data_IF_095589928636
#
_entry.id   IF_095589928636
#
_cell.length_a   1.000
_cell.length_b   1.000
_cell.length_c   1.000
_cell.angle_alpha   90.00
_cell.angle_beta   90.00
_cell.angle_gamma   90.00
#
_symmetry.space_group_name_H-M   'P 1'
#
loop_
_entity.id
_entity.type
_entity.pdbx_description
1 polymer ?
#
# COMPACT_ATOMS: atom_id res chain seq x y z
N UNK A 1 9.03 3.12 26.19
CA UNK A 1 8.02 2.20 24.92
C UNK A 1 6.77 3.40 24.74
N UNK A 2 6.62 3.38 23.67
CA UNK A 2 5.91 4.65 22.89
C UNK A 2 4.00 4.25 23.80
N UNK A 3 3.82 5.75 24.00
CA UNK A 3 2.32 6.22 24.68
C UNK A 3 1.25 5.45 23.68
N UNK A 4 1.21 5.61 22.72
CA UNK A 4 0.30 5.07 21.65
C UNK A 4 0.90 5.33 20.26
N UNK A 5 0.68 3.91 19.52
CA UNK A 5 1.01 3.40 18.48
C UNK A 5 0.03 3.61 17.62
N UNK A 6 -0.69 4.38 16.04
CA UNK A 6 -1.66 4.35 16.06
C UNK A 6 -1.52 3.99 14.27
N UNK A 7 -2.33 2.92 13.89
CA UNK A 7 -2.23 1.79 12.16
C UNK A 7 -3.00 2.90 11.28
N UNK A 8 -2.36 3.67 10.69
CA UNK A 8 -3.26 3.88 9.30
C UNK A 8 -3.36 3.01 8.19
N UNK A 9 -4.45 2.68 8.06
CA UNK A 9 -4.62 1.34 6.75
C UNK A 9 -5.31 2.20 5.88
N UNK A 10 -4.54 2.14 4.71
CA UNK A 10 -4.79 2.59 2.97
C UNK A 10 -4.97 1.86 1.99
N UNK A 11 -5.81 1.94 0.81
CA UNK A 11 -5.51 1.39 -0.19
C UNK A 11 -4.79 1.74 -1.08
N UNK A 12 -3.24 0.82 -1.41
CA UNK A 12 -1.87 1.67 -1.85
C UNK A 12 -2.66 2.19 -3.40
N UNK A 13 -3.34 1.88 -3.69
CA UNK A 13 -3.60 2.42 -5.73
C UNK A 13 -4.64 3.16 -5.58
N UNK A 14 -5.01 4.33 -4.29
CA UNK A 14 -6.45 4.85 -4.72
C UNK A 14 -5.41 6.49 -4.41
N UNK A 15 -5.70 7.43 -5.09
CA UNK A 15 -4.93 8.49 -4.98
C UNK A 15 -5.79 9.41 -3.90
N UNK A 16 -7.31 8.95 -4.05
CA UNK A 16 -7.91 9.45 -2.84
C UNK A 16 -7.80 9.16 -1.37
N UNK A 17 -7.60 7.86 -1.16
CA UNK A 17 -7.02 7.52 0.24
C UNK A 17 -6.07 8.46 0.70
N UNK A 18 -4.68 8.66 -0.03
CA UNK A 18 -4.17 9.58 0.09
C UNK A 18 -4.12 11.05 0.46
N UNK A 19 -4.89 11.22 -0.40
CA UNK A 19 -5.31 12.53 0.08
C UNK A 19 -6.16 12.79 1.25
N UNK A 20 -7.39 12.06 1.71
CA UNK A 20 -7.94 11.64 2.79
C UNK A 20 -6.88 12.07 4.16
N UNK A 21 -6.22 10.75 4.02
CA UNK A 21 -4.78 10.62 5.32
C UNK A 21 -4.22 11.82 5.34
N UNK A 22 -3.64 12.87 4.02
CA UNK A 22 -2.61 13.78 3.94
C UNK A 22 -3.80 14.77 5.30
N UNK A 23 -4.95 15.08 4.85
CA UNK A 23 -5.83 16.44 5.58
C UNK A 23 -5.60 15.67 6.90
N UNK A 24 -5.59 14.33 7.19
CA UNK A 24 -5.68 13.86 8.72
C UNK A 24 -4.34 13.85 9.38
N UNK A 25 -3.63 13.61 8.59
CA UNK A 25 -1.85 13.72 9.22
C UNK A 25 -1.51 15.30 9.35
N UNK A 26 -2.16 16.75 8.82
CA UNK A 26 -1.87 17.66 8.93
C UNK A 26 -2.45 18.25 10.57
N UNK A 27 -3.41 17.60 10.79
CA UNK A 27 -4.45 17.82 12.30
C UNK A 27 -3.86 17.08 13.55
N UNK A 28 -3.40 15.82 12.60
CA UNK A 28 -3.14 14.79 13.77
C UNK A 28 -1.53 15.26 15.08
N UNK A 29 -1.72 14.94 16.00
CA UNK A 29 -0.86 15.18 16.80
C UNK A 29 0.39 13.66 17.03
N UNK A 30 1.56 13.58 16.36
CA UNK A 30 2.41 12.67 16.83
C UNK A 30 3.90 13.08 16.66
N UNK A 31 4.92 12.45 16.99
CA UNK A 31 5.89 12.45 17.31
C UNK A 31 6.82 11.73 16.32
N UNK A 32 6.29 10.51 16.25
CA UNK A 32 7.04 9.94 15.06
C UNK A 32 5.83 9.02 14.14
N UNK A 33 6.13 9.30 12.86
CA UNK A 33 5.64 8.88 11.67
C UNK A 33 6.43 7.79 10.83
N UNK A 34 6.15 6.78 10.71
CA UNK A 34 6.16 5.59 9.92
C UNK A 34 5.63 5.71 8.47
N UNK A 35 5.99 5.78 7.27
CA UNK A 35 5.87 6.02 5.88
C UNK A 35 6.62 4.50 5.43
N UNK A 36 5.24 4.31 4.21
CA UNK A 36 5.13 2.92 3.92
C UNK A 36 5.83 3.23 2.72
N UNK A 37 7.01 3.88 2.58
CA UNK A 37 8.03 4.54 1.76
C UNK A 37 9.60 3.51 1.71
N UNK A 38 10.19 3.29 0.60
CA UNK A 38 11.48 1.99 0.91
C UNK A 38 12.05 3.07 1.51
N UNK A 39 13.46 2.59 2.30
CA UNK A 39 14.08 2.94 3.24
C UNK A 39 14.94 3.42 2.64
N UNK A 40 15.34 3.45 1.48
CA UNK A 40 16.44 4.32 0.94
C UNK A 40 16.22 5.20 0.15
N UNK A 41 15.06 5.46 0.60
CA UNK A 41 14.71 7.08 0.49
C UNK A 41 14.46 8.17 1.39
N UNK A 42 14.90 7.50 2.73
CA UNK A 42 14.65 7.59 4.13
C UNK A 42 15.41 9.51 4.06
N UNK A 43 16.71 9.40 3.27
CA UNK A 43 17.31 11.58 3.11
C UNK A 43 16.52 11.82 2.61
N UNK A 44 15.90 11.75 1.48
CA UNK A 44 15.46 12.63 1.04
C UNK A 44 13.98 13.08 0.92
N UNK A 45 13.04 11.80 2.10
CA UNK A 45 12.25 12.23 2.51
C UNK A 45 12.53 13.15 3.97
N UNK A 46 13.34 13.18 4.25
CA UNK A 46 14.13 14.14 5.41
C UNK A 46 14.23 15.29 4.89
N UNK A 47 15.01 15.96 3.80
CA UNK A 47 14.97 17.11 3.52
C UNK A 47 13.89 17.54 2.81
N UNK A 48 13.11 16.92 2.59
CA UNK A 48 11.45 17.04 2.02
C UNK A 48 10.85 17.83 3.51
N UNK A 49 11.32 17.01 4.74
CA UNK A 49 10.22 17.68 5.83
C UNK A 49 11.20 18.45 6.22
N UNK A 50 12.37 18.69 6.04
CA UNK A 50 12.91 20.31 6.34
C UNK A 50 12.75 21.15 5.29
N UNK A 51 11.66 21.01 4.20
CA UNK A 51 11.22 22.02 3.49
C UNK A 51 12.04 21.83 2.49
N UNK A 52 12.71 21.39 1.83
CA UNK A 52 13.15 21.39 0.58
C UNK A 52 11.67 21.39 -0.48
N UNK A 53 12.24 21.92 -1.97
CA UNK A 53 11.17 21.54 -3.10
C UNK A 53 10.72 20.23 -2.96
N UNK A 54 9.31 20.13 -3.52
CA UNK A 54 8.99 19.17 -4.09
C UNK A 54 9.25 18.39 -4.87
N UNK A 55 9.73 19.53 -6.36
CA UNK A 55 10.46 19.08 -7.71
C UNK A 55 11.80 18.48 -7.43
N UNK A 56 12.91 18.87 -6.29
CA UNK A 56 14.03 18.27 -6.34
C UNK A 56 14.09 17.19 -5.61
N UNK A 57 12.85 16.94 -5.17
CA UNK A 57 12.63 15.71 -4.35
C UNK A 57 12.59 14.30 -5.56
N UNK A 58 11.92 14.57 -6.12
CA UNK A 58 11.63 13.86 -7.38
C UNK A 58 12.40 13.48 -8.35
N UNK A 59 13.31 14.98 -8.94
CA UNK A 59 14.51 14.56 -9.77
C UNK A 59 15.65 13.60 -8.80
N UNK A 60 15.47 13.78 -7.41
CA UNK A 60 16.91 13.25 -6.77
C UNK A 60 16.10 11.51 -6.63
N UNK A 61 15.04 11.51 -6.67
CA UNK A 61 13.95 10.29 -6.33
C UNK A 61 14.41 9.17 -7.68
N UNK A 62 14.64 10.50 -8.89
CA UNK A 62 14.77 9.52 -10.50
C UNK A 62 15.58 9.40 -10.68
N UNK A 63 16.73 10.44 -10.21
CA UNK A 63 18.56 9.81 -10.31
C UNK A 63 19.24 9.20 -9.13
N UNK A 64 18.70 9.05 -8.33
CA UNK A 64 19.21 7.59 -7.58
C UNK A 64 18.96 6.30 -7.80
N UNK A 65 17.73 5.86 -8.55
CA UNK A 65 17.86 4.65 -9.55
C UNK A 65 17.28 4.04 -8.37
N UNK A 66 16.84 4.83 -7.49
CA UNK A 66 16.36 4.01 -6.17
C UNK A 66 14.79 3.23 -6.17
N UNK A 67 13.73 3.43 -7.15
CA UNK A 67 12.36 2.86 -6.97
C UNK A 67 13.00 2.42 -8.71
N UNK A 68 12.29 1.00 -8.53
CA UNK A 68 12.35 0.01 -10.01
C UNK A 68 11.36 0.22 -10.33
N UNK A 69 9.55 0.99 -9.55
CA UNK A 69 8.52 1.04 -10.41
C UNK A 69 8.36 2.00 -11.19
N UNK A 70 7.42 2.28 -11.90
CA UNK A 70 7.20 3.56 -12.81
C UNK A 70 7.30 4.95 -11.88
N UNK A 71 7.91 5.74 -11.99
CA UNK A 71 7.70 6.72 -10.75
C UNK A 71 6.86 7.62 -11.05
N UNK A 72 6.10 7.26 -11.84
CA UNK A 72 4.77 8.50 -12.49
C UNK A 72 3.91 7.66 -11.67
N UNK A 73 3.58 6.34 -11.53
CA UNK A 73 2.60 5.81 -10.81
C UNK A 73 2.86 5.91 -9.01
N UNK A 74 3.93 5.72 -8.88
CA UNK A 74 4.09 5.66 -7.46
C UNK A 74 3.84 7.33 -6.82
N UNK A 75 4.62 8.13 -7.87
CA UNK A 75 4.34 9.73 -7.47
C UNK A 75 2.57 10.10 -7.53
N UNK A 76 1.83 9.87 -8.39
CA UNK A 76 0.30 9.45 -8.60
C UNK A 76 -0.35 9.50 -6.91
N UNK A 77 0.02 8.16 -6.26
CA UNK A 77 -0.63 7.76 -4.95
C UNK A 77 -0.10 9.11 -3.83
N UNK A 78 1.74 8.85 -3.97
CA UNK A 78 2.15 9.11 -2.36
C UNK A 78 2.50 10.80 -2.28
N UNK A 79 2.02 11.40 -3.30
CA UNK A 79 2.55 12.76 -3.57
C UNK A 79 1.49 13.79 -2.47
N UNK A 80 0.17 13.55 -2.05
CA UNK A 80 -0.43 13.60 -1.19
C UNK A 80 0.36 13.86 0.15
N UNK A 81 0.57 12.91 0.56
CA UNK A 81 1.20 12.65 1.97
C UNK A 81 2.91 13.09 1.76
N UNK A 82 3.43 13.22 0.78
CA UNK A 82 4.91 13.97 0.61
C UNK A 82 4.63 15.31 1.10
N UNK A 83 3.72 16.23 -0.30
CA UNK A 83 2.98 17.67 0.54
C UNK A 83 2.67 17.47 1.82
N UNK A 84 2.60 16.70 2.48
CA UNK A 84 2.13 16.76 4.10
C UNK A 84 2.96 16.81 5.17
N UNK A 85 3.93 16.47 4.43
CA UNK A 85 5.47 16.42 5.53
C UNK A 85 6.15 17.75 4.68
N UNK A 86 6.07 17.42 3.50
CA UNK A 86 6.82 19.38 3.40
C UNK A 86 7.18 20.19 4.55
N UNK A 87 8.32 20.32 5.05
CA UNK A 87 8.35 21.40 6.12
C UNK A 87 7.31 21.31 7.39
N UNK A 88 7.69 20.26 7.77
CA UNK A 88 6.59 19.78 9.16
C UNK A 88 7.51 19.72 10.04
N UNK A 89 9.08 19.32 10.09
CA UNK A 89 10.19 19.67 10.96
C UNK A 89 10.63 20.87 11.37
N UNK A 90 10.33 21.82 10.19
CA UNK A 90 10.30 23.33 10.54
C UNK A 90 9.73 23.79 11.64
N UNK A 91 8.16 22.96 11.65
CA UNK A 91 7.37 23.27 13.04
C UNK A 91 7.19 22.67 14.07
N UNK A 92 8.19 21.00 13.62
CA UNK A 92 8.23 19.94 14.86
C UNK A 92 9.56 19.68 14.66
N UNK A 93 10.72 20.66 15.31
CA UNK A 93 12.09 20.06 15.16
C UNK A 93 12.29 18.88 15.51
N UNK A 94 11.50 18.12 16.98
CA UNK A 94 11.89 16.82 17.07
C UNK A 94 11.17 15.34 16.28
N UNK A 95 10.19 16.12 15.63
CA UNK A 95 9.69 14.95 14.42
C UNK A 95 10.30 14.05 14.01
N UNK A 96 10.46 12.45 14.42
CA UNK A 96 10.82 11.49 13.35
C UNK A 96 9.96 11.12 12.38
N UNK A 97 10.28 11.17 11.11
CA UNK A 97 9.99 10.71 10.45
C UNK A 97 10.85 9.25 9.29
N UNK A 98 10.16 7.53 9.46
CA UNK A 98 10.64 6.55 9.16
C UNK A 98 10.03 6.05 8.00
N UNK A 99 10.68 6.08 7.09
CA UNK A 99 10.17 5.21 5.89
C UNK A 99 11.28 3.40 6.00
N UNK A 100 10.36 2.64 6.52
CA UNK A 100 9.90 1.43 6.56
C UNK A 100 10.20 0.01 5.39
N UNK A 101 9.87 0.41 4.05
CA UNK A 101 9.05 -0.28 3.01
C UNK A 101 10.32 -1.12 3.29
N UNK A 102 10.60 -2.42 2.70
CA UNK A 102 12.35 -3.03 2.05
C UNK A 102 11.87 -3.27 0.45
N UNK A 103 13.19 -2.73 0.32
CA UNK A 103 13.33 -2.48 -1.10
C UNK A 103 13.57 -3.53 -2.12
N UNK A 104 13.62 -5.16 -1.15
CA UNK A 104 13.43 -6.07 -1.93
C UNK A 104 12.28 -6.48 -2.69
N UNK A 105 11.07 -6.15 -2.03
CA UNK A 105 9.90 -6.09 -3.03
C UNK A 105 9.52 -5.60 -4.61
N UNK A 106 10.42 -4.36 -4.73
CA UNK A 106 10.39 -3.75 -5.70
C UNK A 106 10.24 -4.65 -7.21
N UNK A 107 11.64 -5.05 -7.17
CA UNK A 107 11.52 -6.28 -8.43
C UNK A 107 10.52 -7.33 -8.47
N UNK A 108 10.03 -8.46 -7.16
CA UNK A 108 9.04 -8.91 -7.43
C UNK A 108 8.04 -8.09 -7.68
N UNK A 109 7.62 -6.96 -7.11
CA UNK A 109 6.28 -6.45 -7.70
C UNK A 109 6.05 -6.38 -9.21
N UNK A 110 7.45 -5.65 -9.77
CA UNK A 110 7.15 -5.54 -11.47
C UNK A 110 7.01 -6.74 -12.21
N UNK A 111 7.86 -7.76 -11.50
CA UNK A 111 7.87 -9.27 -12.03
C UNK A 111 6.32 -9.86 -12.07
N UNK A 112 5.27 -9.37 -10.87
CA UNK A 112 4.59 -9.89 -10.83
C UNK A 112 3.55 -8.77 -11.98
N UNK A 113 3.80 -7.83 -11.21
CA UNK A 113 2.80 -6.90 -12.63
C UNK A 113 2.88 -7.57 -13.89
N UNK A 114 4.16 -7.26 -14.79
CA UNK A 114 3.92 -7.80 -15.71
C UNK A 114 4.07 -9.34 -16.23
N UNK A 115 3.55 -10.00 -15.71
CA UNK A 115 3.27 -11.28 -15.50
C UNK A 115 1.92 -11.68 -15.14
N UNK A 116 1.14 -10.43 -14.23
CA UNK A 116 -0.56 -10.18 -14.14
C UNK A 116 -0.60 -9.68 -15.65
N UNK A 117 -0.36 -8.76 -16.03
CA UNK A 117 -0.63 -8.00 -17.37
C UNK A 117 -0.51 -8.57 -18.38
N UNK A 118 0.46 -9.67 -18.79
CA UNK A 118 0.75 -10.71 -19.60
C UNK A 118 -0.46 -11.40 -19.58
N UNK A 119 -0.78 -12.30 -18.74
CA UNK A 119 -2.09 -13.26 -17.94
C UNK A 119 -3.37 -12.80 -18.59
N UNK A 120 -3.49 -11.45 -17.85
CA UNK A 120 -4.86 -10.42 -18.30
C UNK A 120 -5.18 -10.17 -19.79
N UNK A 121 -4.11 -9.79 -20.41
CA UNK A 121 -4.21 -9.78 -21.79
C UNK A 121 -4.77 -10.87 -22.80
N UNK A 122 -3.79 -12.52 -22.03
CA UNK A 122 -3.98 -13.69 -22.98
C UNK A 122 -5.48 -13.78 -22.44
N UNK A 123 -6.08 -13.45 -21.40
CA UNK A 123 -7.29 -13.84 -20.63
C UNK A 123 -8.39 -12.83 -21.89
N UNK A 124 -8.32 -12.00 -21.97
CA UNK A 124 -8.82 -11.00 -22.71
C UNK A 124 -9.20 -10.85 -24.10
N UNK A 125 -7.96 -11.84 -25.18
CA UNK A 125 -7.70 -11.75 -26.20
C UNK A 125 -8.43 -13.54 -26.99
N UNK A 126 -7.70 -14.43 -25.84
CA UNK A 126 -8.18 -15.69 -26.27
C UNK A 126 -9.74 -16.52 -25.21
N UNK A 127 -9.91 -15.71 -24.18
CA UNK A 127 -11.20 -16.18 -23.34
C UNK A 127 -10.73 -17.80 -22.59
N UNK A 128 -9.56 -17.66 -22.81
CA UNK A 128 -8.72 -18.68 -21.69
C UNK A 128 -8.37 -18.69 -20.47
N UNK A 129 -8.20 -18.99 -19.46
CA UNK A 129 -8.01 -18.81 -18.23
C UNK A 129 -7.00 -20.29 -17.72
N UNK A 130 -5.43 -20.62 -17.75
CA UNK A 130 -4.80 -20.91 -16.82
C UNK A 130 -4.63 -20.80 -15.70
N UNK A 131 -5.36 -22.27 -15.01
CA UNK A 131 -5.45 -21.59 -13.30
C UNK A 131 -4.10 -22.16 -12.91
N UNK A 132 -3.40 -22.86 -13.39
CA UNK A 132 -2.42 -23.61 -13.06
C UNK A 132 -1.12 -22.56 -13.19
N UNK A 133 -1.12 -21.63 -13.87
CA UNK A 133 -0.49 -20.95 -13.74
C UNK A 133 -0.09 -19.27 -13.16
N UNK A 134 -1.43 -19.30 -13.35
CA UNK A 134 -2.30 -18.09 -12.16
C UNK A 134 -2.22 -18.68 -10.86
N UNK A 135 -2.27 -20.10 -10.58
CA UNK A 135 -1.92 -20.31 -8.85
C UNK A 135 -0.86 -19.68 -8.87
N UNK A 136 0.33 -20.50 -9.47
CA UNK A 136 1.91 -20.34 -9.26
C UNK A 136 2.63 -18.93 -9.34
N UNK A 137 1.44 -17.73 -9.90
CA UNK A 137 2.40 -16.51 -10.19
C UNK A 137 1.67 -15.88 -8.11
N UNK A 138 0.22 -16.15 -8.13
CA UNK A 138 -0.29 -15.79 -7.05
C UNK A 138 0.49 -15.61 -5.52
N UNK A 139 1.15 -17.45 -5.44
CA UNK A 139 1.57 -18.47 -4.78
C UNK A 139 3.12 -17.34 -4.38
N UNK A 140 3.51 -17.59 -5.74
CA UNK A 140 5.10 -16.57 -5.86
C UNK A 140 4.83 -15.36 -5.02
N UNK A 141 3.91 -14.14 -5.20
CA UNK A 141 3.50 -12.99 -4.57
C UNK A 141 3.20 -12.85 -3.19
N UNK A 142 2.25 -13.80 -3.09
CA UNK A 142 2.01 -14.24 -1.71
C UNK A 142 3.14 -14.70 -0.55
N UNK A 143 4.17 -15.63 -0.90
CA UNK A 143 5.45 -16.09 -0.21
C UNK A 143 6.30 -15.20 -0.17
N UNK A 144 6.74 -14.26 -1.55
CA UNK A 144 7.27 -13.28 -1.31
C UNK A 144 6.92 -11.84 -0.42
N UNK A 145 5.16 -11.81 -0.81
CA UNK A 145 4.89 -10.46 0.36
C UNK A 145 4.65 -10.89 2.06
N UNK A 146 4.52 -12.13 1.85
CA UNK A 146 4.55 -12.70 3.46
C UNK A 146 6.20 -12.61 4.12
N UNK A 147 7.52 -13.09 3.26
CA UNK A 147 8.85 -12.72 3.79
C UNK A 147 9.03 -11.35 3.85
N UNK A 148 8.54 -10.24 3.07
CA UNK A 148 8.60 -8.85 3.56
C UNK A 148 8.06 -8.39 4.74
N UNK A 149 6.84 -8.18 4.59
CA UNK A 149 6.85 -7.92 6.14
C UNK A 149 6.65 -9.01 7.18
N UNK A 150 7.44 -9.32 7.51
CA UNK A 150 8.19 -10.07 8.41
C UNK A 150 9.35 -8.98 9.06
N UNK A 151 10.07 -8.55 7.95
CA UNK A 151 11.26 -7.64 8.00
C UNK A 151 11.16 -6.01 7.98
N UNK A 152 9.48 -5.46 7.22
CA UNK A 152 9.17 -4.53 8.09
C UNK A 152 8.72 -4.35 9.20
N UNK A 153 8.08 -5.50 9.76
CA UNK A 153 7.93 -5.60 11.50
C UNK A 153 9.20 -5.76 12.27
N UNK A 154 10.12 -5.90 11.96
CA UNK A 154 11.29 -6.66 13.00
C UNK A 154 11.96 -4.90 12.55
N UNK A 155 11.97 -4.25 11.67
CA UNK A 155 12.27 -3.01 11.15
C UNK A 155 11.41 -1.97 12.34
N UNK A 156 10.56 -2.09 12.44
CA UNK A 156 9.53 -0.81 13.10
C UNK A 156 9.47 -1.22 14.29
N UNK A 157 9.90 -2.76 14.84
CA UNK A 157 10.08 -3.09 16.37
C UNK A 157 11.35 -2.70 16.61
N UNK A 158 12.36 -2.78 16.09
CA UNK A 158 14.08 -2.31 16.12
C UNK A 158 13.78 -0.41 16.41
N UNK A 159 13.15 0.04 15.41
CA UNK A 159 13.27 1.41 15.75
C UNK A 159 12.35 1.83 16.82
N UNK A 160 11.40 1.42 17.54
CA UNK A 160 10.58 1.55 18.64
C UNK A 160 11.57 1.42 19.74
N UNK A 161 12.53 1.28 19.67
CA UNK A 161 13.52 0.86 20.89
C UNK A 161 13.85 2.08 21.13
N UNK A 162 14.45 2.87 19.60
CA UNK A 162 15.10 4.11 20.01
C UNK A 162 13.70 5.65 20.62
N UNK A 163 12.68 5.17 20.83
CA UNK A 163 11.67 6.02 20.89
C UNK A 163 11.41 6.02 22.84
N UNK A 164 10.72 7.75 23.00
CA UNK A 164 10.64 7.41 23.96
C UNK A 164 9.24 7.38 24.67
N UNK A 165 8.90 6.53 25.90
CA UNK A 165 7.35 6.32 26.38
C UNK A 165 6.27 7.09 26.46
N UNK A 166 6.62 8.35 26.02
CA UNK A 166 6.16 9.27 26.15
C UNK A 166 5.31 9.38 24.47
N UNK A 167 6.23 9.21 23.77
CA UNK A 167 5.71 10.09 22.24
C UNK A 167 5.03 9.16 21.61
N UNK A 168 4.09 9.71 20.64
CA UNK A 168 2.87 9.19 19.58
C UNK A 168 3.32 8.58 18.45
N UNK A 169 3.21 7.79 17.77
CA UNK A 169 3.39 7.33 16.70
C UNK A 169 2.58 6.57 15.92
N UNK A 170 2.35 7.35 14.13
CA UNK A 170 1.42 7.56 13.40
C UNK A 170 2.09 6.09 12.06
N UNK A 171 1.61 5.05 12.23
CA UNK A 171 2.10 4.69 11.08
C UNK A 171 1.10 4.11 9.68
N UNK A 172 1.35 4.94 8.69
CA UNK A 172 0.76 4.67 7.35
C UNK A 172 0.99 3.13 6.35
N UNK A 173 0.22 2.14 6.26
CA UNK A 173 0.47 0.95 5.82
C UNK A 173 -0.53 0.62 4.54
N UNK A 174 -0.16 -0.24 3.99
CA UNK A 174 -1.66 -1.10 3.30
C UNK A 174 -2.28 -1.63 4.51
N UNK A 175 -3.03 -3.00 3.31
CA UNK A 175 -3.93 -3.71 3.92
C UNK A 175 -3.27 -4.65 4.97
N UNK A 176 -1.73 -4.65 4.78
CA UNK A 176 -0.96 -5.32 5.67
C UNK A 176 -1.33 -4.92 7.11
N UNK A 177 -1.77 -4.03 7.99
CA UNK A 177 -1.92 -3.16 8.98
C UNK A 177 -2.15 -4.20 10.23
N UNK A 178 -2.63 -5.63 9.59
CA UNK A 178 -3.52 -6.18 10.67
C UNK A 178 -2.39 -7.23 10.65
N UNK A 179 -1.33 -7.81 10.44
CA UNK A 179 -0.04 -8.12 10.66
C UNK A 179 0.56 -7.26 11.85
N UNK A 180 1.14 -6.24 10.70
CA UNK A 180 1.78 -5.29 11.78
C UNK A 180 0.77 -5.07 13.40
N UNK A 181 -0.19 -4.51 13.88
CA UNK A 181 -1.26 -4.87 14.63
C UNK A 181 -0.70 -5.89 15.63
N UNK A 182 -0.98 -7.41 15.19
CA UNK A 182 -0.81 -8.49 15.64
C UNK A 182 0.52 -8.38 16.43
N UNK A 183 1.74 -8.01 15.61
CA UNK A 183 3.40 -8.56 15.97
C UNK A 183 3.90 -7.28 16.69
N UNK A 184 3.17 -6.03 17.00
CA UNK A 184 3.45 -5.16 17.81
C UNK A 184 3.34 -4.90 19.04
N UNK A 185 1.67 -5.40 18.74
CA UNK A 185 0.82 -5.95 20.08
C UNK A 185 1.90 -6.98 21.10
N UNK A 186 2.17 -7.86 20.49
CA UNK A 186 3.15 -9.09 21.06
C UNK A 186 4.17 -8.35 21.79
N UNK A 187 4.48 -6.96 21.62
CA UNK A 187 5.61 -6.31 22.59
C UNK A 187 5.23 -5.43 23.11
N UNK A 188 3.86 -5.45 24.04
CA UNK A 188 3.16 -4.91 25.02
C UNK A 188 3.32 -3.57 24.65
N UNK A 189 3.34 -2.57 22.93
CA UNK A 189 2.79 -1.56 22.97
C UNK A 189 1.24 -1.30 22.77
N UNK A 190 0.76 -0.17 23.05
CA UNK A 190 -0.82 0.34 22.83
C UNK A 190 -0.83 0.54 21.18
N UNK A 191 -1.76 -0.81 20.36
CA UNK A 191 -1.26 -0.83 19.13
C UNK A 191 -3.16 -0.14 18.56
N UNK A 192 -3.32 1.05 18.05
CA UNK A 192 -4.74 1.05 17.44
C UNK A 192 -4.76 1.30 15.99
N UNK A 193 -5.82 0.33 15.31
CA UNK A 193 -5.49 0.10 13.68
C UNK A 193 -7.06 1.00 13.19
N UNK A 194 -6.59 1.90 12.62
CA UNK A 194 -7.55 3.25 11.75
C UNK A 194 -7.76 2.45 9.89
N UNK A 195 -9.07 2.33 9.97
CA UNK A 195 -8.97 2.71 8.18
C UNK A 195 -9.56 3.28 8.15
N UNK A 196 -9.00 4.30 6.99
CA UNK A 196 -8.91 5.54 6.81
C UNK A 196 -9.81 6.17 5.96
N UNK A 197 -9.83 4.83 4.60
CA UNK A 197 -10.75 5.47 3.55
C UNK A 197 -12.09 4.12 3.57
N UNK A 198 -13.30 4.61 4.17
CA UNK A 198 -14.28 3.67 4.23
C UNK A 198 -15.73 4.01 3.67
N UNK A 199 -16.05 3.26 3.15
CA UNK A 199 -16.03 1.77 2.67
C UNK A 199 -15.04 1.59 1.70
N UNK A 200 -14.12 0.66 1.87
CA UNK A 200 -13.27 0.36 0.32
C UNK A 200 -13.24 -0.98 -0.04
N UNK A 201 -14.01 -1.77 -1.09
CA UNK A 201 -14.30 -2.78 -1.66
C UNK A 201 -13.14 -3.31 -2.70
N UNK A 202 -12.61 -4.37 -2.39
CA UNK A 202 -11.57 -4.92 -2.70
C UNK A 202 -11.87 -5.28 -4.63
N UNK A 203 -11.02 -5.39 -5.35
CA UNK A 203 -10.41 -5.32 -6.46
C UNK A 203 -10.86 -6.96 -6.51
N UNK A 204 -10.99 -7.69 -8.15
CA UNK A 204 -11.02 -8.65 -8.35
C UNK A 204 -10.07 -9.72 -7.61
N UNK A 205 -8.41 -8.79 -8.41
CA UNK A 205 -7.12 -9.41 -7.83
C UNK A 205 -7.02 -8.94 -6.65
N UNK A 206 -7.04 -7.85 -5.72
CA UNK A 206 -6.95 -8.02 -4.38
C UNK A 206 -7.99 -9.31 -3.50
N UNK A 207 -9.07 -9.74 -4.22
CA UNK A 207 -9.91 -10.58 -3.41
C UNK A 207 -9.43 -11.66 -4.06
N UNK A 208 -8.75 -11.89 -5.36
CA UNK A 208 -7.97 -13.28 -5.47
C UNK A 208 -6.62 -13.71 -4.65
N UNK A 209 -5.75 -12.58 -4.31
CA UNK A 209 -4.61 -12.40 -3.53
C UNK A 209 -5.06 -12.94 -1.50
N UNK A 210 -6.64 -12.26 -1.76
CA UNK A 210 -6.49 -12.41 0.06
C UNK A 210 -6.80 -14.21 -0.03
N UNK A 211 -8.16 -14.06 -0.70
CA UNK A 211 -8.82 -15.95 -0.51
C UNK A 211 -7.45 -17.14 -0.60
N UNK A 212 -6.33 -16.70 -1.36
CA UNK A 212 -5.59 -17.74 -1.74
C UNK A 212 -4.54 -17.48 -0.09
N UNK A 213 -4.43 -16.51 -0.27
CA UNK A 213 -3.26 -16.10 1.17
C UNK A 213 -4.15 -17.11 2.54
N UNK A 214 -5.40 -16.31 2.46
CA UNK A 214 -6.07 -17.03 3.47
C UNK A 214 -6.39 -18.88 3.49
N UNK A 215 -6.41 -19.12 2.25
CA UNK A 215 -6.46 -20.54 2.28
C UNK A 215 -5.50 -21.67 2.30
N UNK A 216 -4.19 -20.81 2.09
CA UNK A 216 -2.79 -21.18 1.96
C UNK A 216 -2.48 -21.16 3.57
N UNK A 217 -2.37 -20.39 4.56
CA UNK A 217 -2.50 -20.25 5.99
C UNK A 217 -3.13 -21.14 6.48
N UNK A 218 -3.94 -22.16 5.99
CA UNK A 218 -4.31 -23.08 6.24
C UNK A 218 -4.52 -24.91 5.80
N UNK A 219 -3.70 -24.48 5.00
CA UNK A 219 -3.02 -25.22 4.64
C UNK A 219 -4.01 -25.89 3.50
N UNK A 220 -4.64 -25.19 2.79
CA UNK A 220 -5.82 -25.55 1.28
C UNK A 220 -4.95 -24.42 0.24
N UNK A 221 -5.53 -24.90 -1.03
CA UNK A 221 -5.73 -24.47 -1.92
C UNK A 221 -7.10 -23.75 -2.44
N UNK A 222 -7.14 -22.65 -3.26
CA UNK A 222 -8.29 -22.16 -3.71
C UNK A 222 -8.72 -23.02 -4.96
N UNK A 223 -10.29 -22.96 -4.71
CA UNK A 223 -10.69 -24.01 -5.91
C UNK A 223 -10.38 -23.56 -7.20
N UNK A 224 -10.14 -24.39 -8.13
CA UNK A 224 -10.15 -24.14 -9.51
C UNK A 224 -10.94 -22.85 -10.15
N UNK A 225 -12.48 -23.78 -9.60
CA UNK A 225 -13.63 -22.66 -10.30
C UNK A 225 -13.99 -21.28 -9.84
N UNK A 226 -13.39 -21.01 -8.36
CA UNK A 226 -13.36 -19.49 -7.66
C UNK A 226 -12.15 -18.81 -8.09
N UNK A 227 -10.96 -19.37 -8.06
CA UNK A 227 -9.58 -18.56 -9.03
C UNK A 227 -10.04 -18.70 -10.12
N UNK A 228 -10.46 -19.35 -11.06
CA UNK A 228 -10.93 -19.27 -12.87
C UNK A 228 -11.87 -17.48 -12.72
N UNK A 229 -13.06 -17.69 -12.14
CA UNK A 229 -13.70 -16.82 -11.93
C UNK A 229 -13.41 -15.59 -11.43
N UNK A 230 -12.54 -15.56 -10.58
CA UNK A 230 -11.87 -13.68 -9.95
C UNK A 230 -11.06 -13.86 -11.27
N UNK A 231 -9.87 -14.30 -11.55
CA UNK A 231 -9.73 -14.20 -13.15
C UNK A 231 -10.28 -13.08 -14.01
N UNK A 232 -10.90 -13.96 -14.33
CA UNK A 232 -12.02 -13.65 -15.28
C UNK A 232 -12.84 -12.46 -14.80
N UNK A 233 -12.89 -11.87 -14.26
CA UNK A 233 -13.52 -10.97 -13.12
C UNK A 233 -12.50 -10.03 -13.26
N UNK A 234 -11.55 -10.12 -13.02
CA UNK A 234 -9.72 -9.32 -13.27
C UNK A 234 -9.80 -8.63 -14.50
N UNK A 235 -9.82 -9.78 -15.46
CA UNK A 235 -9.56 -9.47 -16.96
C UNK A 235 -10.72 -8.04 -17.52
N UNK A 236 -12.07 -8.46 -16.97
CA UNK A 236 -12.97 -7.83 -17.12
C UNK A 236 -12.52 -6.24 -16.40
N UNK A 237 -12.77 -6.21 -15.14
CA UNK A 237 -12.25 -5.03 -14.52
C UNK A 237 -11.40 -4.19 -15.43
N UNK A 238 -9.85 -4.61 -15.82
CA UNK A 238 -8.73 -4.63 -16.78
C UNK A 238 -9.48 -3.59 -17.98
N UNK A 239 -9.92 -4.46 -18.66
CA UNK A 239 -10.66 -3.99 -20.06
C UNK A 239 -11.86 -3.15 -20.19
N UNK A 240 -12.37 -3.46 -18.87
CA UNK A 240 -14.26 -2.13 -19.29
C UNK A 240 -13.63 -1.24 -18.10
N UNK A 241 -12.98 -0.75 -17.33
CA UNK A 241 -12.35 -0.08 -16.32
C UNK A 241 -11.12 1.02 -16.65
N UNK A 242 -10.08 0.11 -16.69
CA UNK A 242 -8.73 0.68 -16.23
C UNK A 242 -8.18 1.26 -17.41
N UNK A 243 -8.38 0.36 -19.02
CA UNK A 243 -8.21 0.51 -20.19
C UNK A 243 -9.06 2.34 -20.85
N UNK A 244 -10.42 2.38 -19.96
CA UNK A 244 -10.55 3.22 -20.62
C UNK A 244 -11.38 3.93 -19.71
N UNK A 245 -10.60 4.97 -18.85
CA UNK A 245 -10.63 5.56 -17.92
C UNK A 245 -9.10 6.62 -17.79
N UNK A 246 -9.01 7.41 -17.35
CA UNK A 246 -7.65 8.51 -17.26
C UNK A 246 -7.10 8.44 -16.58
N UNK A 247 -7.63 7.57 -14.75
CA UNK A 247 -6.77 7.24 -13.98
C UNK A 247 -7.34 6.12 -13.36
N UNK A 248 -6.59 5.50 -12.18
CA UNK A 248 -7.05 4.58 -11.40
C UNK A 248 -8.39 4.56 -10.57
N UNK A 249 -8.38 6.20 -10.19
CA UNK A 249 -9.48 6.16 -9.13
C UNK A 249 -10.63 6.69 -10.00
N UNK A 250 -10.70 7.20 -11.18
CA UNK A 250 -11.61 6.94 -12.04
C UNK A 250 -11.87 5.66 -12.59
N UNK A 251 -11.09 4.87 -12.65
CA UNK A 251 -11.65 3.44 -12.85
C UNK A 251 -12.26 2.71 -12.42
N UNK A 252 -11.75 2.84 -10.68
CA UNK A 252 -12.44 2.21 -9.43
C UNK A 252 -13.92 2.68 -9.13
N UNK A 253 -13.56 4.10 -9.10
CA UNK A 253 -14.98 5.04 -8.58
C UNK A 253 -16.34 4.55 -10.10
N UNK A 254 -15.84 4.30 -10.87
CA UNK A 254 -16.74 3.98 -12.46
C UNK A 254 -16.87 2.40 -11.84
N UNK A 255 -16.07 1.58 -11.66
CA UNK A 255 -16.62 0.02 -11.82
C UNK A 255 -17.18 -0.12 -10.52
N UNK A 256 -16.85 0.73 -9.20
CA UNK A 256 -18.18 0.32 -8.39
C UNK A 256 -19.60 1.12 -8.46
N UNK A 257 -19.52 2.38 -9.12
CA UNK A 257 -21.13 2.70 -9.19
C UNK A 257 -21.67 1.34 -10.17
N UNK A 258 -21.28 0.92 -11.25
CA UNK A 258 -21.92 0.03 -11.92
C UNK A 258 -22.22 -1.18 -11.49
N UNK A 259 -21.21 -1.70 -10.51
CA UNK A 259 -21.59 -2.68 -9.29
C UNK A 259 -22.73 -1.97 -8.69
N UNK A 260 -23.43 -1.34 -7.95
CA UNK A 260 -24.07 -0.86 -7.62
C UNK A 260 -23.56 -0.96 -6.23
N UNK A 261 -22.64 -0.59 -5.54
CA UNK A 261 -22.14 0.25 -4.68
C UNK A 261 -22.38 1.53 -4.29
N UNK A 262 -23.50 1.75 -4.58
CA UNK A 262 -23.94 3.34 -4.14
C UNK A 262 -24.01 4.46 -3.12
N UNK A 263 -22.95 3.76 -1.92
CA UNK A 263 -22.74 4.52 -1.05
C UNK A 263 -21.68 5.46 -0.40
N UNK A 264 -20.60 5.78 -1.64
CA UNK A 264 -19.75 6.32 -1.36
C UNK A 264 -19.58 7.75 -2.12
N UNK A 265 -20.09 8.43 -2.44
CA UNK A 265 -20.20 10.03 -3.49
C UNK A 265 -20.41 11.25 -2.01
N UNK A 266 -21.63 10.87 -1.41
CA UNK A 266 -22.18 11.74 0.10
C UNK A 266 -21.28 11.81 0.84
N UNK A 267 -19.97 12.35 0.94
CA UNK A 267 -19.79 12.64 2.28
C UNK A 267 -20.52 13.74 3.15
N UNK A 268 -20.98 12.93 4.33
CA UNK A 268 -21.28 14.48 5.33
C UNK A 268 -20.67 13.64 6.34
#
# INVERSE_FOLDING_TARGET
>A
MLSRFEIWVLPHNLRAAFEKASILLRRAEFDVLYLNIQRGLQELVEDLALGAPYEQFINRVEEADILHEPITSWEYAVKPILLAIRGLKLKKPHLKIICYRNPVLDSLSIESAERIAMLTFRVNSTGKVDVEEWRSLIRKIIDGTDASIKDEVEYIIGSCSEVSSEQKAICMTDFSGRHLLRELRKTGIDVILRYIFLPYYFTPLEILLRETAYMLRRGVNIGNERLHKLVKLHAKFIREYILTSVDYDEAYFRWLRDKGFRKLQNGQ
#
